data_IF_724088215704
#
_entry.id   IF_724088215704
#
_cell.length_a   1.000
_cell.length_b   1.000
_cell.length_c   1.000
_cell.angle_alpha   90.00
_cell.angle_beta   90.00
_cell.angle_gamma   90.00
#
_symmetry.space_group_name_H-M   'P 1'
#
loop_
_entity.id
_entity.type
_entity.pdbx_description
1 polymer ?
#
# COMPACT_ATOMS: atom_id res chain seq x y z
N UNK A 1 4.54 -10.13 16.70
CA UNK A 1 3.52 -10.59 15.85
C UNK A 1 3.57 -12.02 16.64
N UNK A 2 4.75 -12.82 16.73
CA UNK A 2 5.11 -14.64 17.35
C UNK A 2 4.09 -14.51 18.47
N UNK A 3 4.85 -12.85 19.65
CA UNK A 3 4.53 -13.02 20.82
C UNK A 3 3.20 -12.85 20.89
N UNK A 4 1.73 -12.60 19.71
CA UNK A 4 0.32 -12.20 19.89
C UNK A 4 -0.07 -13.70 19.31
N UNK A 5 0.95 -14.74 18.65
CA UNK A 5 0.23 -16.22 18.13
C UNK A 5 0.58 -16.28 16.89
N UNK A 6 0.54 -15.41 16.30
CA UNK A 6 1.00 -15.38 14.41
C UNK A 6 2.15 -16.23 14.52
N UNK A 7 1.55 -17.03 13.80
CA UNK A 7 2.08 -18.23 12.66
C UNK A 7 4.19 -17.54 12.35
N UNK A 8 5.21 -18.38 12.19
CA UNK A 8 6.18 -17.42 11.62
C UNK A 8 6.18 -17.31 10.31
N UNK A 9 5.23 -18.00 9.38
CA UNK A 9 5.34 -17.79 7.90
C UNK A 9 4.57 -16.58 7.66
N UNK A 10 3.62 -16.04 8.82
CA UNK A 10 1.79 -14.81 8.40
C UNK A 10 3.83 -13.75 9.08
N UNK A 11 4.26 -14.29 9.96
CA UNK A 11 5.50 -13.21 10.99
C UNK A 11 6.27 -11.98 9.74
N UNK A 12 6.31 -13.96 9.09
CA UNK A 12 7.70 -13.44 8.13
C UNK A 12 6.48 -12.36 6.09
N UNK A 13 5.86 -12.79 6.27
CA UNK A 13 5.20 -12.37 5.39
C UNK A 13 4.68 -10.55 4.95
N UNK A 14 4.73 -10.55 6.55
CA UNK A 14 4.13 -8.84 7.42
C UNK A 14 5.61 -8.23 7.14
N UNK A 15 6.70 -8.78 7.81
CA UNK A 15 7.77 -8.52 7.96
C UNK A 15 8.42 -8.12 6.59
N UNK A 16 8.47 -8.79 5.71
CA UNK A 16 8.90 -8.71 3.96
C UNK A 16 7.93 -6.92 3.57
N UNK A 17 7.23 -7.01 3.92
CA UNK A 17 6.00 -6.00 2.83
C UNK A 17 6.56 -4.46 3.99
N UNK A 18 6.44 -4.62 5.62
CA UNK A 18 7.07 -3.40 6.03
C UNK A 18 8.40 -3.02 6.06
N UNK A 19 9.42 -4.42 5.78
CA UNK A 19 10.85 -3.28 5.49
C UNK A 19 11.06 -3.06 3.99
N UNK A 20 10.22 -3.87 2.95
CA UNK A 20 10.26 -3.10 1.70
C UNK A 20 9.86 -1.96 1.92
N UNK A 21 8.35 -1.59 2.36
CA UNK A 21 7.85 -0.15 2.45
C UNK A 21 9.02 0.80 3.26
N UNK A 22 9.77 0.66 4.23
CA UNK A 22 10.28 1.57 4.76
C UNK A 22 12.10 1.43 3.65
N UNK A 23 12.64 0.39 2.97
CA UNK A 23 13.36 0.36 1.96
C UNK A 23 13.25 1.23 1.03
N UNK A 24 12.01 1.48 0.47
CA UNK A 24 11.48 2.51 -0.67
C UNK A 24 11.37 3.69 -0.58
N UNK A 25 11.63 4.66 1.76
CA UNK A 25 11.06 5.54 1.53
C UNK A 25 9.58 5.64 1.86
N UNK A 26 8.73 5.25 1.67
CA UNK A 26 7.26 4.83 2.32
C UNK A 26 7.23 4.52 3.72
N UNK A 27 7.94 4.81 4.85
CA UNK A 27 8.31 4.88 5.93
C UNK A 27 6.28 5.04 6.72
N UNK A 28 5.07 6.15 5.90
CA UNK A 28 3.97 5.13 6.11
C UNK A 28 3.60 4.13 6.23
N UNK A 29 3.60 3.26 5.64
CA UNK A 29 3.33 1.57 5.41
C UNK A 29 4.80 0.86 5.89
N UNK A 30 5.59 1.10 6.59
CA UNK A 30 6.46 0.54 6.90
C UNK A 30 6.52 0.31 8.44
N UNK A 31 7.73 0.15 9.26
CA UNK A 31 7.46 -0.38 10.96
C UNK A 31 6.69 0.17 11.74
N UNK A 32 6.50 1.53 11.10
CA UNK A 32 5.55 2.06 11.79
C UNK A 32 4.35 2.01 12.02
N UNK A 33 3.77 1.09 11.05
CA UNK A 33 2.41 0.01 11.24
C UNK A 33 2.46 -1.13 12.19
N UNK A 34 3.43 -1.64 12.46
CA UNK A 34 3.74 -2.62 13.54
C UNK A 34 2.35 -3.02 14.49
N UNK A 35 2.66 -1.68 14.72
CA UNK A 35 1.70 -1.47 16.04
C UNK A 35 -0.53 -1.83 15.78
N UNK A 36 -0.61 -1.41 14.73
CA UNK A 36 -2.03 -1.69 14.16
C UNK A 36 -1.94 -3.49 13.95
N UNK A 37 -1.32 -3.57 13.48
CA UNK A 37 -1.45 -5.06 13.13
C UNK A 37 -1.31 -6.40 14.53
N UNK A 38 -0.84 -5.39 15.43
CA UNK A 38 -0.51 -5.97 16.52
C UNK A 38 -2.02 -5.82 17.22
N UNK A 39 -2.51 -4.27 17.20
CA UNK A 39 -3.65 -4.12 17.62
C UNK A 39 -4.64 -5.15 17.48
N UNK A 40 -4.98 -5.24 15.86
CA UNK A 40 -5.83 -5.95 15.33
C UNK A 40 -6.14 -6.84 15.36
N UNK A 41 -4.98 -8.14 15.99
CA UNK A 41 -5.42 -9.46 16.49
C UNK A 41 -5.51 -9.68 17.69
N UNK A 42 -5.09 -8.23 18.68
CA UNK A 42 -5.35 -8.43 19.92
C UNK A 42 -7.36 -8.15 20.21
N UNK A 43 -7.37 -7.67 19.63
CA UNK A 43 -8.75 -6.83 19.67
C UNK A 43 -9.77 -7.89 18.88
N UNK A 44 -8.77 -8.86 18.08
CA UNK A 44 -10.02 -10.11 17.39
C UNK A 44 -10.32 -9.60 15.93
N UNK A 45 -10.23 -8.42 15.45
CA UNK A 45 -10.56 -7.80 14.44
C UNK A 45 -9.65 -8.26 13.03
N UNK A 46 -8.59 -9.36 13.34
CA UNK A 46 -7.94 -9.93 12.10
C UNK A 46 -7.63 -11.19 12.79
N UNK A 47 -7.93 -12.10 12.26
CA UNK A 47 -7.67 -13.55 12.49
C UNK A 47 -6.12 -14.12 12.21
N UNK A 48 -5.56 -14.54 13.49
CA UNK A 48 -4.10 -15.33 13.78
C UNK A 48 -3.33 -15.85 12.82
N UNK A 49 -4.36 -17.07 12.65
CA UNK A 49 -3.82 -18.53 11.95
C UNK A 49 -4.76 -18.92 10.94
N UNK A 50 -4.70 -19.26 10.15
CA UNK A 50 -5.38 -19.62 9.07
C UNK A 50 -4.75 -19.69 7.69
N UNK A 51 -5.65 -20.13 6.15
CA UNK A 51 -4.81 -19.86 5.36
C UNK A 51 -6.18 -19.36 4.16
N UNK A 52 -5.65 -18.65 3.52
CA UNK A 52 -6.68 -18.53 2.18
C UNK A 52 -7.07 -19.30 1.50
N UNK A 53 -8.69 -19.24 1.08
CA UNK A 53 -9.13 -20.21 0.41
C UNK A 53 -9.73 -19.60 -0.68
N UNK A 54 -9.52 -20.68 -1.77
CA UNK A 54 -10.07 -20.50 -3.35
C UNK A 54 -11.23 -20.89 -3.60
N UNK A 55 -12.71 -20.21 -3.19
CA UNK A 55 -13.80 -20.16 -2.98
C UNK A 55 -14.62 -20.71 -4.85
N UNK A 56 -13.62 -19.91 -6.02
CA UNK A 56 -14.11 -20.41 -7.09
C UNK A 56 -12.92 -19.87 -8.25
N UNK A 57 -12.60 -20.69 -9.49
CA UNK A 57 -11.49 -20.48 -10.32
C UNK A 57 -11.95 -20.91 -11.72
N UNK A 58 -10.96 -20.56 -12.81
CA UNK A 58 -11.27 -20.61 -13.78
C UNK A 58 -9.90 -21.08 -14.38
N UNK A 59 -9.55 -21.11 -15.37
CA UNK A 59 -7.86 -21.25 -15.75
C UNK A 59 -7.33 -19.93 -15.72
N UNK A 60 -7.71 -18.58 -16.00
CA UNK A 60 -7.45 -17.18 -15.76
C UNK A 60 -8.23 -16.47 -15.01
N UNK A 61 -8.94 -16.74 -14.11
CA UNK A 61 -9.38 -16.06 -12.93
C UNK A 61 -9.32 -17.12 -11.45
N UNK A 62 -9.89 -16.29 -10.25
CA UNK A 62 -9.98 -16.95 -8.95
C UNK A 62 -10.84 -16.11 -8.26
N UNK A 63 -11.45 -16.18 -7.38
CA UNK A 63 -11.93 -15.77 -6.17
C UNK A 63 -11.50 -16.20 -5.04
N UNK A 64 -11.27 -15.40 -4.42
CA UNK A 64 -10.70 -16.26 -2.81
C UNK A 64 -11.55 -15.27 -1.69
N UNK A 65 -11.64 -16.47 -0.65
CA UNK A 65 -12.03 -16.12 0.41
C UNK A 65 -10.27 -15.92 1.89
N UNK A 66 -10.64 -14.54 2.34
CA UNK A 66 -8.96 -14.12 2.60
C UNK A 66 -9.28 -14.46 3.81
N UNK A 67 -10.02 -15.15 4.94
CA UNK A 67 -10.70 -15.60 6.57
C UNK A 67 -10.25 -14.34 7.54
N UNK A 68 -10.24 -13.35 7.45
CA UNK A 68 -10.29 -12.26 8.08
C UNK A 68 -8.36 -12.50 8.08
N UNK A 69 -7.39 -12.83 7.75
CA UNK A 69 -6.39 -13.00 8.11
C UNK A 69 -5.12 -11.81 7.71
N UNK A 70 -4.05 -11.40 8.46
CA UNK A 70 -3.32 -10.29 7.32
C UNK A 70 -3.48 -10.14 6.13
N UNK A 71 -3.47 -8.89 5.85
CA UNK A 71 -3.85 -8.36 4.40
C UNK A 71 -2.33 -9.16 3.49
N UNK A 72 -1.16 -9.08 4.12
CA UNK A 72 0.30 -9.59 3.70
C UNK A 72 0.39 -10.95 2.77
N UNK A 73 -0.69 -11.72 3.73
CA UNK A 73 -0.81 -13.45 3.89
C UNK A 73 -1.71 -13.71 2.56
N UNK A 74 -3.00 -13.09 2.48
CA UNK A 74 -3.33 -13.04 1.66
C UNK A 74 -3.68 -12.50 0.10
N UNK A 75 -2.73 -11.18 0.67
CA UNK A 75 -2.24 -10.79 -0.69
C UNK A 75 -0.91 -11.68 -1.42
N UNK A 76 -0.04 -11.97 -0.84
CA UNK A 76 1.21 -12.95 -1.55
C UNK A 76 0.29 -13.94 -1.77
N UNK A 77 -0.89 -14.78 -1.34
CA UNK A 77 -1.67 -15.80 -1.54
C UNK A 77 -2.29 -15.65 -2.91
N UNK A 78 -2.43 -14.21 -3.41
CA UNK A 78 -3.55 -14.34 -4.17
C UNK A 78 -2.31 -14.04 -5.58
N UNK A 79 -1.74 -12.83 -5.06
CA UNK A 79 -0.51 -12.49 -6.23
C UNK A 79 0.20 -13.96 -6.72
N UNK A 80 0.49 -14.68 -5.78
CA UNK A 80 0.69 -15.75 -6.43
C UNK A 80 0.55 -16.66 -7.55
N UNK A 81 -1.05 -17.00 -6.78
CA UNK A 81 -1.90 -17.03 -7.72
C UNK A 81 -2.22 -16.47 -9.25
N UNK A 82 -2.30 -15.12 -9.14
CA UNK A 82 -2.46 -14.78 -10.26
C UNK A 82 -1.39 -14.88 -11.55
N UNK A 83 0.04 -14.65 -10.64
CA UNK A 83 1.21 -14.90 -11.45
C UNK A 83 1.52 -16.33 -12.24
N UNK A 84 0.85 -17.55 -11.76
CA UNK A 84 0.94 -18.37 -11.63
C UNK A 84 -0.09 -19.19 -13.33
N UNK A 85 -1.49 -18.52 -12.91
CA UNK A 85 -2.02 -18.17 -13.53
C UNK A 85 -1.75 -17.62 -15.13
N UNK A 86 -1.09 -16.58 -14.87
CA UNK A 86 -0.31 -15.75 -16.19
C UNK A 86 0.55 -16.75 -17.11
N UNK A 87 1.40 -17.12 -16.45
CA UNK A 87 2.24 -17.94 -16.65
C UNK A 87 1.37 -19.11 -17.65
N UNK A 88 0.41 -19.50 -17.20
CA UNK A 88 -0.33 -20.48 -18.07
C UNK A 88 -1.24 -20.48 -19.11
N UNK A 89 -1.95 -19.05 -19.09
CA UNK A 89 -2.72 -18.63 -20.05
C UNK A 89 -2.68 -17.03 -20.61
N UNK A 90 -1.60 -16.78 -20.00
CA UNK A 90 -1.13 -15.28 -20.79
C UNK A 90 -2.11 -14.12 -19.23
N UNK A 91 -2.81 -14.57 -18.95
CA UNK A 91 -3.30 -13.93 -17.57
C UNK A 91 -3.93 -14.52 -16.38
N UNK A 92 -3.42 -13.68 -15.59
CA UNK A 92 -4.20 -13.68 -14.08
C UNK A 92 -4.78 -12.88 -13.76
N UNK A 93 -6.03 -13.27 -13.18
CA UNK A 93 -6.75 -12.26 -12.42
C UNK A 93 -7.47 -12.63 -11.42
N UNK A 94 -7.31 -12.43 -9.79
CA UNK A 94 -7.30 -12.97 -8.91
C UNK A 94 -8.08 -11.88 -8.42
N UNK A 95 -9.45 -11.76 -7.26
CA UNK A 95 -10.26 -10.83 -6.68
C UNK A 95 -10.09 -11.72 -5.15
N UNK A 96 -9.97 -10.91 -3.75
CA UNK A 96 -10.58 -11.50 -2.89
C UNK A 96 -11.32 -10.80 -1.56
N UNK A 97 -11.50 -11.15 -0.51
CA UNK A 97 -12.23 -10.88 0.31
C UNK A 97 -12.03 -11.14 1.91
N UNK A 98 -12.49 -10.60 2.61
CA UNK A 98 -12.34 -10.66 4.22
C UNK A 98 -10.60 -10.68 4.16
N UNK A 99 -10.09 -9.59 3.90
CA UNK A 99 -8.55 -9.03 4.29
C UNK A 99 -8.95 -8.42 4.90
N UNK A 100 -6.65 -7.80 5.12
CA UNK A 100 -7.15 -6.66 6.22
C UNK A 100 -5.89 -5.67 5.29
N UNK A 101 -5.53 -4.76 5.74
CA UNK A 101 -4.34 -3.43 5.77
C UNK A 101 -3.19 -4.69 4.70
N UNK A 102 -2.89 -4.17 3.61
CA UNK A 102 -1.61 -5.38 3.21
C UNK A 102 -0.34 -4.61 2.34
N UNK A 103 0.14 -3.52 3.57
CA UNK A 103 0.99 -2.51 2.93
C UNK A 103 0.95 -1.41 1.88
N UNK A 104 1.91 -1.71 1.27
CA UNK A 104 2.68 -1.15 -0.03
C UNK A 104 1.95 -2.09 -1.57
N UNK A 105 0.98 -1.15 -2.34
CA UNK A 105 0.78 -1.81 -3.24
C UNK A 105 1.71 -2.45 -4.39
N UNK A 106 2.63 -1.88 -4.50
CA UNK A 106 4.01 -2.28 -5.23
C UNK A 106 4.66 -3.09 -4.91
N UNK A 107 5.02 -3.60 -3.75
CA UNK A 107 5.56 -5.33 -3.23
C UNK A 107 5.11 -6.61 -4.06
N UNK A 108 3.32 -6.48 -4.01
CA UNK A 108 2.98 -7.13 -5.29
C UNK A 108 3.00 -7.02 -6.83
N UNK A 109 3.15 -5.92 -7.29
CA UNK A 109 3.94 -5.78 -8.25
C UNK A 109 4.94 -6.00 -8.81
N UNK A 110 5.56 -5.50 -7.61
CA UNK A 110 6.95 -5.87 -8.29
C UNK A 110 7.92 -7.26 -8.23
N UNK A 111 6.84 -8.07 -7.71
CA UNK A 111 7.04 -9.60 -7.47
C UNK A 111 6.97 -10.22 -9.21
N UNK A 112 5.93 -9.47 -9.42
CA UNK A 112 4.98 -10.00 -11.22
C UNK A 112 6.63 -9.44 -11.59
N UNK A 113 7.09 -8.34 -11.88
CA UNK A 113 7.82 -8.14 -12.52
C UNK A 113 9.50 -8.74 -12.47
N UNK A 114 9.65 -9.47 -11.34
CA UNK A 114 10.65 -10.54 -10.99
C UNK A 114 10.47 -11.59 -11.70
N UNK A 115 9.56 -11.68 -12.23
CA UNK A 115 8.97 -13.07 -13.29
C UNK A 115 9.12 -12.66 -14.37
N UNK A 116 9.44 -11.21 -15.13
CA UNK A 116 8.94 -11.07 -16.52
C UNK A 116 7.95 -10.58 -16.88
N UNK A 117 6.91 -10.43 -15.65
CA UNK A 117 5.25 -10.31 -16.14
C UNK A 117 5.26 -8.72 -15.79
N UNK A 118 4.04 -8.39 -16.11
CA UNK A 118 3.97 -7.21 -15.72
C UNK A 118 2.29 -7.20 -14.94
N UNK A 119 2.58 -6.56 -13.71
CA UNK A 119 1.79 -7.04 -12.11
C UNK A 119 0.91 -5.86 -12.07
N UNK A 120 -0.13 -5.78 -11.87
CA UNK A 120 -1.25 -4.68 -11.10
C UNK A 120 -2.08 -5.18 -9.83
N UNK A 121 -2.01 -4.52 -8.92
CA UNK A 121 -2.55 -4.63 -7.49
C UNK A 121 -3.48 -3.57 -7.61
N UNK A 122 -4.52 -3.87 -6.60
CA UNK A 122 -5.45 -2.65 -5.98
C UNK A 122 -6.13 -2.96 -4.76
N UNK A 123 -6.07 -2.30 -3.68
CA UNK A 123 -6.96 -2.55 -2.40
C UNK A 123 -7.95 -1.23 -2.28
N UNK A 124 -9.35 -1.40 -1.83
CA UNK A 124 -9.79 -0.18 -1.18
C UNK A 124 -9.75 -0.39 0.42
N UNK A 125 -9.45 1.11 1.01
CA UNK A 125 -9.06 1.30 2.49
C UNK A 125 -10.28 2.11 3.16
N UNK A 126 -10.09 2.17 4.49
CA UNK A 126 -11.16 2.68 5.05
C UNK A 126 -11.33 4.53 4.69
N UNK A 127 -12.77 4.63 4.57
CA UNK A 127 -13.25 6.14 4.09
C UNK A 127 -12.54 7.62 4.68
N UNK A 128 -11.63 7.70 3.87
CA UNK A 128 -10.42 9.08 4.52
C UNK A 128 -11.22 10.29 3.20
N UNK A 129 -11.57 9.63 2.17
CA UNK A 129 -11.56 10.57 0.60
C UNK A 129 -12.89 11.22 0.52
N UNK A 130 -12.95 12.30 0.08
CA UNK A 130 -14.62 12.62 0.20
C UNK A 130 -14.53 12.90 -1.71
N UNK A 131 -15.59 12.47 -1.76
CA UNK A 131 -16.16 12.21 -3.42
C UNK A 131 -15.97 14.11 -3.89
N UNK A 132 -15.65 14.05 -5.19
CA UNK A 132 -15.95 15.34 -6.12
C UNK A 132 -17.49 15.76 -5.65
N UNK A 133 -17.83 17.11 -5.08
CA UNK A 133 -18.77 17.90 -4.96
C UNK A 133 -19.75 17.36 -3.59
N UNK A 134 -18.93 16.67 -3.21
CA UNK A 134 -19.70 16.08 -1.69
C UNK A 134 -18.94 16.74 -0.43
N UNK A 135 -19.49 16.91 0.95
CA UNK A 135 -19.32 16.87 2.46
C UNK A 135 -18.54 15.51 2.87
N UNK A 136 -18.67 14.68 2.69
CA UNK A 136 -18.51 13.88 3.74
C UNK A 136 -17.70 12.36 2.59
N UNK A 137 -16.43 12.06 3.86
CA UNK A 137 -15.93 10.85 3.09
C UNK A 137 -16.57 9.62 2.87
N UNK A 138 -16.30 9.34 2.04
CA UNK A 138 -16.78 7.72 1.52
C UNK A 138 -16.07 7.06 0.91
N UNK A 139 -14.95 7.47 0.47
CA UNK A 139 -14.12 6.58 -0.36
C UNK A 139 -12.68 6.18 0.16
N UNK A 140 -12.29 5.54 0.43
CA UNK A 140 -10.56 5.26 0.90
C UNK A 140 -9.59 5.87 -0.05
N UNK A 141 -8.30 5.74 0.71
CA UNK A 141 -7.23 6.51 -0.58
C UNK A 141 -6.99 5.45 -1.45
N UNK A 142 -7.39 4.22 -1.73
CA UNK A 142 -8.06 2.85 -2.32
C UNK A 142 -6.44 3.06 -4.15
N UNK A 143 -5.66 2.90 -3.05
CA UNK A 143 -4.32 3.03 -3.70
C UNK A 143 -4.68 1.77 -5.17
N UNK A 144 -3.55 2.37 -6.60
CA UNK A 144 -3.29 1.13 -7.13
C UNK A 144 -1.86 1.15 -7.91
N UNK A 145 -1.28 -0.22 -7.98
CA UNK A 145 -0.08 0.00 -8.52
C UNK A 145 -0.07 -0.76 -9.65
N UNK A 146 1.07 -0.73 -10.49
CA UNK A 146 1.38 -1.39 -11.84
C UNK A 146 2.98 -0.95 -12.14
N UNK A 147 3.73 -2.15 -12.17
CA UNK A 147 4.92 -2.68 -12.80
C UNK A 147 4.80 -3.41 -13.89
N UNK A 148 5.70 -2.95 -14.85
CA UNK A 148 6.23 -3.37 -16.04
C UNK A 148 7.67 -3.88 -16.48
N UNK A 149 8.45 -4.80 -16.63
CA UNK A 149 9.73 -5.28 -16.97
C UNK A 149 10.43 -4.32 -17.80
N UNK A 150 11.48 -3.86 -17.53
CA UNK A 150 12.60 -3.34 -18.69
C UNK A 150 13.77 -4.20 -18.89
N UNK A 151 14.56 -3.34 -19.19
CA UNK A 151 15.84 -4.50 -19.89
C UNK A 151 16.99 -4.24 -18.64
N UNK A 152 17.60 -5.17 -18.49
CA UNK A 152 18.74 -5.63 -17.18
C UNK A 152 18.66 -5.42 -16.02
N UNK A 153 17.21 -5.63 -15.98
CA UNK A 153 16.63 -5.74 -14.05
C UNK A 153 16.06 -4.04 -13.83
N UNK A 154 16.01 -3.04 -14.94
CA UNK A 154 15.19 -1.62 -15.11
C UNK A 154 13.62 -2.30 -14.95
N UNK A 155 12.56 -1.32 -14.35
CA UNK A 155 11.25 -1.58 -14.61
C UNK A 155 10.93 -0.21 -14.01
N UNK A 156 9.19 -0.24 -14.92
CA UNK A 156 8.56 0.95 -14.12
C UNK A 156 7.90 0.05 -13.30
N UNK A 157 7.87 1.41 -12.59
CA UNK A 157 6.87 0.84 -10.78
C UNK A 157 6.09 1.77 -10.35
N UNK A 158 4.75 1.95 -10.52
CA UNK A 158 3.81 3.09 -10.29
C UNK A 158 3.05 2.54 -9.27
N UNK A 159 3.26 3.04 -8.03
CA UNK A 159 2.61 2.78 -6.56
C UNK A 159 1.92 4.09 -6.69
N UNK A 160 0.49 4.39 -6.04
CA UNK A 160 0.18 5.41 -5.75
C UNK A 160 -1.26 5.61 -5.05
N UNK A 161 -1.63 6.31 -3.93
CA UNK A 161 -2.87 6.29 -3.78
C UNK A 161 -4.23 6.77 -4.81
N UNK A 162 -4.80 7.06 -4.64
CA UNK A 162 -6.14 7.89 -5.18
C UNK A 162 -6.54 9.02 -5.02
N UNK A 163 -5.78 9.26 -4.03
CA UNK A 163 -6.27 10.37 -2.84
C UNK A 163 -5.54 11.83 -3.19
N UNK A 164 -5.15 13.12 -3.39
CA UNK A 164 -4.43 14.03 -3.52
C UNK A 164 -2.99 13.73 -2.84
N UNK A 165 -3.45 12.91 -1.49
CA UNK A 165 -2.54 13.10 -0.33
C UNK A 165 -1.99 12.26 0.50
N UNK A 166 -1.68 11.42 1.51
CA UNK A 166 -1.20 10.63 2.25
C UNK A 166 -1.69 11.64 3.80
N UNK A 167 -2.87 10.84 4.19
CA UNK A 167 -3.87 11.55 5.71
C UNK A 167 -2.42 11.82 6.55
N UNK A 168 -1.47 10.88 6.72
CA UNK A 168 -0.23 10.93 7.91
C UNK A 168 0.65 12.52 7.49
N UNK A 169 0.34 13.39 6.45
CA UNK A 169 1.38 14.54 5.51
C UNK A 169 0.45 15.66 6.89
N UNK A 170 -1.02 15.39 6.54
CA UNK A 170 -1.97 16.35 7.01
C UNK A 170 -1.96 16.63 8.80
N UNK A 171 -1.74 14.69 9.43
CA UNK A 171 -1.38 14.65 10.66
C UNK A 171 -0.07 15.65 11.24
N UNK A 172 1.13 15.16 10.02
CA UNK A 172 2.04 16.06 10.50
C UNK A 172 1.96 17.46 10.55
N UNK A 173 1.31 18.47 9.54
CA UNK A 173 1.24 19.62 9.31
C UNK A 173 0.88 19.95 10.95
N UNK A 174 -0.63 19.56 10.99
CA UNK A 174 -1.18 19.33 12.27
C UNK A 174 -0.12 19.77 13.27
N UNK A 175 0.48 18.43 13.40
CA UNK A 175 1.49 18.56 14.81
C UNK A 175 2.62 19.46 14.77
N UNK A 176 2.71 20.23 13.43
CA UNK A 176 3.59 21.42 13.24
C UNK A 176 3.13 22.67 13.37
N UNK A 177 1.94 22.65 13.39
CA UNK A 177 0.86 23.77 13.36
C UNK A 177 1.10 25.08 11.86
N UNK A 178 1.44 23.96 10.83
CA UNK A 178 1.46 24.45 9.81
C UNK A 178 0.53 23.89 8.85
N UNK A 179 -0.17 25.41 7.94
CA UNK A 179 -0.62 25.24 6.10
C UNK A 179 -0.37 23.42 6.09
N UNK A 180 -1.50 22.91 5.41
CA UNK A 180 -1.54 22.17 4.17
C UNK A 180 -1.57 22.96 2.64
N UNK A 181 -0.71 22.26 1.66
CA UNK A 181 -0.98 22.95 0.28
C UNK A 181 -2.68 23.12 0.03
N UNK A 182 -3.01 23.63 -0.81
CA UNK A 182 -4.01 24.04 -1.78
C UNK A 182 -4.41 22.39 -2.68
N UNK A 183 -5.70 22.56 -2.63
CA UNK A 183 -5.86 21.01 -3.37
C UNK A 183 -5.73 19.70 -2.63
N UNK A 184 -5.35 19.52 -1.22
CA UNK A 184 -4.94 18.21 -0.94
C UNK A 184 -6.44 18.01 0.08
N UNK A 185 -7.72 19.05 0.45
CA UNK A 185 -8.68 18.00 1.37
C UNK A 185 -9.71 19.11 1.50
N UNK A 186 -10.67 19.11 2.45
CA UNK A 186 -11.60 19.94 2.71
C UNK A 186 -12.19 19.77 4.24
N UNK A 187 -12.58 20.97 4.58
CA UNK A 187 -13.50 21.06 5.62
C UNK A 187 -14.68 20.16 6.39
N UNK A 188 -15.30 20.12 7.40
CA UNK A 188 -16.60 19.09 7.55
C UNK A 188 -18.15 19.99 6.73
N UNK A 189 -18.10 21.24 5.64
CA UNK A 189 -18.49 21.70 4.82
C UNK A 189 -18.89 21.15 3.66
N UNK A 190 -17.07 20.55 3.39
CA UNK A 190 -16.96 20.16 1.60
C UNK A 190 -16.25 21.30 1.40
N UNK A 191 -15.80 22.30 1.50
CA UNK A 191 -14.97 23.68 1.24
C UNK A 191 -13.37 23.13 1.53
N UNK A 192 -12.64 23.89 0.40
CA UNK A 192 -11.16 23.58 0.26
C UNK A 192 -10.93 24.24 1.47
N UNK A 193 -9.92 23.86 1.95
CA UNK A 193 -9.03 24.35 3.46
C UNK A 193 -7.52 23.67 3.68
N UNK A 194 -6.93 25.02 3.94
CA UNK A 194 -5.42 24.40 3.97
C UNK A 194 -4.97 24.42 5.48
N UNK A 195 -6.40 24.42 6.51
CA UNK A 195 -6.48 24.00 7.99
C UNK A 195 -6.31 22.52 7.96
N UNK A 196 -5.24 22.19 8.65
CA UNK A 196 -5.06 20.70 8.84
C UNK A 196 -5.38 19.91 9.97
N UNK A 197 -6.05 20.96 11.23
CA UNK A 197 -7.38 20.48 12.29
C UNK A 197 -8.41 20.86 11.21
N UNK A 198 -8.86 21.35 10.51
CA UNK A 198 -10.43 21.43 10.26
C UNK A 198 -11.03 20.10 9.19
N UNK A 199 -9.67 19.81 8.66
CA UNK A 199 -9.50 18.50 8.03
C UNK A 199 -9.46 17.15 9.06
N UNK A 200 -9.36 17.00 9.85
CA UNK A 200 -9.03 15.95 11.15
C UNK A 200 -10.52 16.02 11.61
N UNK A 201 -10.83 17.52 11.93
CA UNK A 201 -12.26 17.57 12.96
C UNK A 201 -13.68 17.46 11.94
N UNK A 202 -13.62 16.51 11.11
CA UNK A 202 -14.63 16.01 10.04
C UNK A 202 -14.69 16.52 8.88
N UNK A 203 -13.18 16.98 8.44
CA UNK A 203 -13.24 17.18 6.66
C UNK A 203 -12.89 15.53 6.02
N UNK A 204 -12.24 15.94 4.79
CA UNK A 204 -11.59 14.53 4.58
C UNK A 204 -11.13 15.11 3.42
N UNK A 205 -10.27 13.97 2.86
CA UNK A 205 -9.04 14.29 1.71
C UNK A 205 -9.64 14.57 0.61
N UNK A 206 -8.84 15.39 -0.45
CA UNK A 206 -9.65 15.69 -1.65
C UNK A 206 -9.02 14.22 -2.67
N UNK A 207 -9.35 14.14 -3.82
CA UNK A 207 -9.29 12.62 -4.65
C UNK A 207 -8.04 13.42 -5.42
N UNK A 208 -6.93 12.24 -6.02
CA UNK A 208 -5.94 13.25 -6.81
C UNK A 208 -6.45 14.11 -7.99
N UNK A 209 -5.32 14.96 -8.42
CA UNK A 209 -6.10 16.45 -8.80
C UNK A 209 -6.52 17.08 -7.96
N UNK A 210 -7.17 17.30 -6.64
CA UNK A 210 -7.54 17.75 -5.75
C UNK A 210 -8.96 18.49 -5.74
N UNK A 211 -9.15 19.82 -5.99
CA UNK A 211 -10.41 20.46 -6.37
C UNK A 211 -11.11 19.79 -8.14
N UNK A 212 -12.65 20.07 -8.33
CA UNK A 212 -12.80 19.65 -9.81
C UNK A 212 -12.71 20.69 -10.57
N UNK A 213 -12.00 22.16 -10.01
CA UNK A 213 -11.24 23.04 -11.40
C UNK A 213 -9.79 21.79 -11.73
N UNK A 214 -9.27 21.58 -10.55
CA UNK A 214 -7.97 20.94 -11.15
C UNK A 214 -8.32 19.82 -11.38
N UNK A 215 -9.17 19.14 -11.76
CA UNK A 215 -9.69 17.88 -12.31
C UNK A 215 -9.55 16.47 -11.53
N UNK A 216 -10.23 16.80 -10.19
CA UNK A 216 -9.83 15.76 -8.74
C UNK A 216 -11.25 14.50 -9.45
N UNK A 217 -12.18 14.94 -10.14
CA UNK A 217 -13.32 14.18 -10.79
C UNK A 217 -12.16 12.39 -11.16
N UNK A 218 -11.40 13.34 -12.02
CA UNK A 218 -10.39 12.06 -12.37
C UNK A 218 -9.95 11.18 -11.44
N UNK A 219 -9.16 11.97 -10.64
CA UNK A 219 -8.84 10.44 -9.07
C UNK A 219 -9.83 10.22 -8.23
N UNK A 220 -11.12 10.64 -8.35
CA UNK A 220 -12.30 10.28 -7.75
C UNK A 220 -12.86 9.16 -8.55
N UNK A 221 -13.09 9.02 -10.06
CA UNK A 221 -13.09 8.26 -11.23
C UNK A 221 -12.47 6.71 -10.51
N UNK A 222 -10.66 7.14 -10.28
CA UNK A 222 -10.30 5.81 -10.11
C UNK A 222 -10.44 5.30 -8.29
N UNK A 223 -10.68 6.27 -7.97
CA UNK A 223 -10.69 5.67 -6.39
C UNK A 223 -12.20 4.72 -6.64
N UNK A 224 -13.34 4.89 -7.41
CA UNK A 224 -14.44 3.98 -7.81
C UNK A 224 -14.21 2.75 -8.86
N UNK A 225 -13.05 3.21 -9.25
CA UNK A 225 -12.75 2.11 -10.37
C UNK A 225 -12.54 0.86 -9.01
N UNK A 226 -11.11 1.25 -8.16
CA UNK A 226 -10.62 0.26 -6.96
C UNK A 226 -11.99 -0.65 -6.34
N UNK A 227 -12.71 0.46 -5.90
CA UNK A 227 -14.02 -0.18 -5.46
C UNK A 227 -14.55 -0.98 -6.27
N UNK A 228 -14.90 -1.09 -7.58
CA UNK A 228 -15.41 -2.07 -8.25
C UNK A 228 -14.50 -3.48 -8.30
N UNK A 229 -13.19 -3.36 -8.52
CA UNK A 229 -12.52 -3.84 -8.87
C UNK A 229 -12.20 -4.83 -7.67
N UNK A 230 -12.34 -4.14 -6.42
CA UNK A 230 -12.26 -4.73 -5.13
C UNK A 230 -13.10 -5.41 -4.37
N UNK A 231 -14.08 -3.97 -3.74
CA UNK A 231 -15.33 -4.28 -2.79
C UNK A 231 -16.15 -5.16 -3.69
N UNK A 232 -16.74 -4.42 -4.36
CA UNK A 232 -18.05 -5.32 -5.40
C UNK A 232 -17.93 -6.33 -6.17
N UNK A 233 -16.68 -6.27 -6.90
CA UNK A 233 -16.31 -7.92 -7.60
C UNK A 233 -16.32 -8.64 -6.77
N UNK A 234 -15.39 -8.64 -5.45
CA UNK A 234 -15.45 -9.41 -4.75
C UNK A 234 -16.12 -9.57 -3.60
N UNK A 235 -17.48 -9.13 -3.50
CA UNK A 235 -18.26 -8.94 -2.02
C UNK A 235 -17.57 -8.84 -1.04
N UNK A 236 -16.62 -7.81 -1.70
CA UNK A 236 -15.86 -7.16 0.35
C UNK A 236 -17.11 -5.65 0.82
N UNK A 237 -16.97 -5.71 1.68
CA UNK A 237 -16.80 -4.13 1.74
C UNK A 237 -16.20 -3.25 1.32
N UNK A 238 -17.49 -1.98 1.09
CA UNK A 238 -16.85 -1.32 -0.41
C UNK A 238 -17.64 0.33 0.15
N UNK A 239 -16.84 1.33 0.10
CA UNK A 239 -17.53 2.73 0.36
C UNK A 239 -17.52 3.06 1.77
N UNK A 240 -18.45 3.42 2.06
CA UNK A 240 -18.89 3.63 3.80
C UNK A 240 -19.14 2.63 4.58
N UNK A 241 -19.17 1.41 3.38
CA UNK A 241 -19.52 0.04 4.78
C UNK A 241 -17.90 -0.41 5.55
N UNK A 242 -17.10 -0.13 4.56
CA UNK A 242 -15.67 -0.13 4.88
C UNK A 242 -15.02 0.73 6.70
N UNK A 243 -14.88 -0.68 7.34
CA UNK A 243 -14.28 -0.28 8.56
C UNK A 243 -13.13 1.08 9.00
N UNK A 244 -14.04 2.07 9.57
CA UNK A 244 -13.13 3.36 9.65
C UNK A 244 -11.67 2.81 10.48
N UNK A 245 -10.39 4.03 10.20
CA UNK A 245 -9.04 3.27 10.27
C UNK A 245 -9.05 2.80 11.43
N UNK A 246 -9.44 4.07 12.83
CA UNK A 246 -9.07 3.59 13.92
C UNK A 246 -10.45 2.90 14.95
N UNK A 247 -11.26 2.32 14.15
CA UNK A 247 -12.62 1.69 14.51
C UNK A 247 -12.40 0.05 14.67
N UNK A 248 -13.08 -0.51 16.09
CA UNK A 248 -12.41 -1.56 16.75
C UNK A 248 -14.15 -2.45 16.95
N UNK A 249 -15.20 -1.92 16.07
CA UNK A 249 -16.62 -2.21 16.01
C UNK A 249 -16.80 -3.43 14.81
N UNK A 250 -15.42 -3.46 14.13
CA UNK A 250 -15.91 -4.81 12.56
C UNK A 250 -14.82 -5.30 12.57
N UNK A 251 -14.55 -6.48 11.62
CA UNK A 251 -13.76 -6.91 10.69
C UNK A 251 -13.32 -5.54 9.51
N UNK A 252 -12.29 -5.32 8.98
CA UNK A 252 -12.18 -4.52 7.80
C UNK A 252 -12.65 -5.34 6.51
N UNK A 253 -12.44 -6.51 6.58
CA UNK A 253 -13.49 -7.01 5.29
C UNK A 253 -13.14 -6.34 4.05
N UNK A 254 -11.85 -5.74 3.81
CA UNK A 254 -11.31 -5.46 2.69
C UNK A 254 -10.76 -6.34 1.22
N UNK A 255 -11.46 -5.56 0.25
CA UNK A 255 -11.10 -6.28 -1.07
C UNK A 255 -10.07 -5.85 -1.35
N UNK A 256 -9.25 -7.23 -2.21
CA UNK A 256 -7.84 -6.75 -3.01
C UNK A 256 -8.21 -7.55 -4.70
N UNK A 257 -7.55 -6.78 -5.50
CA UNK A 257 -7.53 -6.99 -6.97
C UNK A 257 -6.10 -7.11 -7.64
N UNK A 258 -5.58 -8.56 -7.83
CA UNK A 258 -4.62 -8.88 -8.12
C UNK A 258 -4.55 -9.50 -9.80
N UNK A 259 -3.61 -8.66 -10.78
CA UNK A 259 -3.74 -9.34 -11.90
C UNK A 259 -2.16 -8.97 -12.57
N UNK A 260 -2.10 -10.38 -13.00
CA UNK A 260 -0.34 -10.86 -13.68
C UNK A 260 -0.73 -10.99 -15.51
N UNK A 261 0.08 -10.36 -16.43
CA UNK A 261 0.06 -10.61 -17.66
C UNK A 261 1.40 -11.08 -18.21
N UNK A 262 1.42 -12.14 -18.61
CA UNK A 262 2.74 -12.45 -19.77
C UNK A 262 3.05 -11.87 -20.70
N UNK A 263 4.05 -10.98 -21.10
CA UNK A 263 4.08 -9.67 -22.29
C UNK A 263 4.44 -10.69 -23.51
N UNK A 264 4.84 -12.01 -22.96
CA UNK A 264 4.93 -12.85 -24.22
C UNK A 264 3.93 -13.20 -24.94
N UNK A 265 2.54 -13.14 -24.38
CA UNK A 265 1.25 -13.73 -25.21
C UNK A 265 1.08 -12.64 -25.97
N UNK A 266 1.69 -11.82 -26.28
CA UNK A 266 1.77 -10.30 -26.97
C UNK A 266 2.58 -10.18 -27.95
N UNK A 267 2.38 -9.13 -28.62
CA UNK A 267 3.82 -8.73 -29.30
C UNK A 267 5.35 -8.95 -28.85
N UNK A 268 6.16 -9.56 -29.14
CA UNK A 268 7.52 -9.52 -28.79
C UNK A 268 8.06 -8.44 -28.83
N UNK A 269 9.49 -8.24 -28.03
CA UNK A 269 10.63 -7.78 -28.07
C UNK A 269 9.58 -6.16 -26.73
N UNK A 270 8.69 -6.85 -25.36
CA UNK A 270 8.11 -5.63 -25.10
C UNK A 270 8.99 -5.27 -23.98
N UNK A 271 9.68 -5.67 -23.39
CA UNK A 271 10.77 -5.14 -22.53
C UNK A 271 11.88 -4.02 -23.30
N UNK A 272 12.20 -4.24 -24.66
CA UNK A 272 12.65 -3.38 -25.22
C UNK A 272 11.76 -2.06 -25.44
N UNK A 273 11.07 -2.05 -25.89
CA UNK A 273 9.76 -0.84 -26.23
C UNK A 273 9.66 -0.10 -24.96
N UNK A 274 9.38 -1.05 -23.95
CA UNK A 274 9.79 -0.38 -22.47
C UNK A 274 10.96 0.26 -22.00
N UNK A 275 11.88 -0.28 -21.80
CA UNK A 275 13.11 0.06 -21.71
C UNK A 275 13.06 1.77 -22.51
N UNK A 276 12.91 1.19 -23.75
CA UNK A 276 12.93 2.88 -25.29
C UNK A 276 11.86 3.88 -24.29
N UNK A 277 11.22 3.38 -24.07
CA UNK A 277 10.22 4.87 -23.28
C UNK A 277 10.52 5.37 -22.17
N UNK A 278 11.35 4.37 -21.44
CA UNK A 278 11.66 4.98 -19.98
C UNK A 278 12.68 6.17 -20.25
N UNK A 279 13.82 5.23 -21.34
CA UNK A 279 15.06 6.10 -21.35
C UNK A 279 14.89 7.42 -22.25
N UNK A 280 13.66 7.88 -22.94
CA UNK A 280 13.36 8.75 -23.51
C UNK A 280 12.81 9.94 -22.36
N UNK A 281 11.71 9.09 -21.69
CA UNK A 281 11.30 9.98 -20.44
C UNK A 281 12.77 10.65 -19.78
N UNK A 282 13.49 9.85 -19.61
CA UNK A 282 14.90 10.49 -18.56
C UNK A 282 15.88 10.91 -19.46
N UNK A 283 15.84 11.27 -20.95
CA UNK A 283 16.78 11.50 -21.57
C UNK A 283 16.22 13.30 -22.20
N UNK A 284 15.17 13.57 -21.16
CA UNK A 284 14.33 15.22 -21.78
C UNK A 284 15.30 16.21 -20.76
N UNK A 285 15.37 16.49 -21.82
CA UNK A 285 15.92 18.45 -20.71
C UNK A 285 15.56 18.40 -19.50
N UNK A 286 15.81 18.97 -18.11
CA UNK A 286 14.49 19.06 -17.00
C UNK A 286 14.26 19.96 -17.32
N UNK A 287 12.98 20.19 -16.53
CA UNK A 287 12.50 22.06 -16.13
C UNK A 287 13.44 22.67 -15.01
N UNK A 288 13.63 24.36 -15.74
CA UNK A 288 14.17 25.05 -14.96
C UNK A 288 13.88 24.95 -13.60
N UNK A 289 15.40 24.64 -12.92
CA UNK A 289 15.71 24.47 -11.19
C UNK A 289 15.16 22.76 -11.00
N UNK A 290 15.22 21.91 -12.35
CA UNK A 290 14.96 20.42 -11.83
C UNK A 290 16.09 19.88 -12.32
N UNK A 291 16.88 18.87 -11.50
CA UNK A 291 17.83 18.26 -11.96
C UNK A 291 17.95 17.00 -12.63
N UNK A 292 17.05 16.16 -13.06
CA UNK A 292 16.61 15.16 -13.96
C UNK A 292 14.75 15.16 -14.27
N UNK A 293 14.59 14.15 -15.31
CA UNK A 293 13.08 13.94 -15.51
C UNK A 293 13.01 11.92 -14.92
N UNK A 294 12.30 12.00 -13.87
CA UNK A 294 11.89 10.63 -13.70
C UNK A 294 11.17 10.09 -13.83
N UNK A 295 11.23 8.65 -13.52
CA UNK A 295 9.85 7.75 -14.53
C UNK A 295 9.51 6.82 -12.98
N UNK A 296 8.81 6.48 -12.91
CA UNK A 296 7.56 6.03 -12.03
C UNK A 296 8.38 4.82 -11.28
N UNK A 297 8.86 4.76 -9.98
CA UNK A 297 10.01 3.94 -9.79
C UNK A 297 11.41 4.34 -9.33
N UNK A 298 12.00 5.24 -9.84
CA UNK A 298 12.74 6.22 -10.20
C UNK A 298 13.59 6.72 -8.40
N UNK A 299 12.57 7.21 -7.70
CA UNK A 299 12.76 7.99 -6.60
C UNK A 299 12.98 6.61 -5.48
N UNK A 300 11.96 5.42 -5.66
CA UNK A 300 12.20 4.34 -4.92
C UNK A 300 13.85 3.91 -5.21
N UNK A 301 14.15 3.15 -6.03
CA UNK A 301 15.49 3.18 -6.04
C UNK A 301 16.44 3.72 -5.94
N UNK A 302 16.71 5.11 -5.79
CA UNK A 302 17.73 6.29 -5.45
C UNK A 302 17.65 5.77 -3.87
N UNK A 303 16.12 5.21 -3.27
CA UNK A 303 16.00 5.59 -1.74
C UNK A 303 16.59 4.46 -1.38
N UNK A 304 16.30 2.87 -2.19
CA UNK A 304 16.81 1.75 -1.60
C UNK A 304 18.63 1.73 -1.98
N UNK A 305 18.93 2.27 -2.95
CA UNK A 305 20.65 2.75 -3.17
C UNK A 305 21.25 3.28 -1.84
N UNK A 306 20.60 4.33 -1.38
CA UNK A 306 20.84 4.66 -0.59
C UNK A 306 21.12 4.15 0.93
N UNK A 307 19.90 3.05 1.45
CA UNK A 307 19.83 2.28 2.41
C UNK A 307 21.07 1.14 2.12
N UNK A 308 21.46 0.91 0.95
CA UNK A 308 22.25 -0.18 1.19
C UNK A 308 23.67 1.03 1.35
N UNK A 309 24.04 1.88 0.46
CA UNK A 309 24.98 3.11 0.79
C UNK A 309 25.35 3.39 2.20
N UNK A 310 24.37 3.11 2.93
CA UNK A 310 24.41 3.56 4.67
C UNK A 310 24.07 2.66 5.53
N UNK A 311 24.19 1.53 5.14
CA UNK A 311 24.23 -0.29 5.90
C UNK A 311 23.45 -0.32 6.40
N UNK A 312 21.56 0.49 6.03
CA UNK A 312 20.70 0.38 7.33
C UNK A 312 19.49 1.16 6.72
N UNK A 313 18.41 0.78 7.32
CA UNK A 313 17.11 1.81 6.98
C UNK A 313 17.60 2.68 8.36
N UNK A 314 17.94 4.04 8.81
CA UNK A 314 17.51 4.99 9.28
C UNK A 314 16.30 5.35 10.39
N UNK A 315 15.68 4.55 11.51
CA UNK A 315 14.63 5.31 11.91
C UNK A 315 14.58 6.27 12.99
N UNK A 316 13.68 7.07 12.72
CA UNK A 316 13.56 7.98 14.04
C UNK A 316 13.69 7.55 15.95
N UNK A 317 14.32 8.18 16.19
CA UNK A 317 14.75 7.33 17.98
C UNK A 317 12.99 6.88 18.63
N UNK A 318 12.33 8.14 18.04
CA UNK A 318 10.94 8.33 19.21
C UNK A 318 10.11 7.22 18.40
N UNK A 319 9.87 6.43 17.20
CA UNK A 319 9.44 5.51 16.93
C UNK A 319 9.89 3.86 17.57
N UNK A 320 11.61 4.42 17.29
CA UNK A 320 11.69 3.00 17.58
C UNK A 320 11.67 2.96 19.44
N UNK A 321 11.82 3.54 20.42
CA UNK A 321 11.17 4.21 21.51
C UNK A 321 9.50 3.56 22.14
N UNK A 322 9.14 3.94 20.83
CA UNK A 322 7.22 3.50 21.16
C UNK A 322 7.23 2.09 20.86
N UNK A 323 8.13 1.21 19.60
CA UNK A 323 8.53 0.05 19.39
C UNK A 323 8.80 -0.35 20.66
N UNK A 324 9.68 -0.32 21.57
CA UNK A 324 10.14 -1.10 22.62
C UNK A 324 9.33 -1.21 23.30
N UNK A 325 8.69 0.19 24.23
CA UNK A 325 7.26 0.44 25.19
C UNK A 325 6.41 -0.49 24.52
N UNK A 326 6.24 -0.50 23.69
CA UNK A 326 5.02 -1.84 23.27
C UNK A 326 5.11 -2.46 23.19
N UNK A 327 6.59 -3.01 23.14
CA UNK A 327 6.65 -4.45 23.27
C UNK A 327 6.68 -4.89 24.83
N UNK A 328 7.43 -3.77 25.63
CA UNK A 328 7.51 -4.22 27.08
C UNK A 328 6.71 -4.27 27.43
N UNK A 329 5.43 -3.45 27.06
CA UNK A 329 4.14 -3.23 27.71
C UNK A 329 2.84 -5.02 27.76
N UNK A 330 3.13 -5.62 26.23
CA UNK A 330 2.45 -6.31 26.07
C UNK A 330 2.78 -7.65 26.39
N UNK A 331 4.14 -7.58 26.76
CA UNK A 331 5.12 -8.92 26.89
C UNK A 331 6.12 -8.55 28.43
N UNK A 332 5.07 -8.12 29.34
CA UNK A 332 6.03 -7.74 31.12
C UNK A 332 5.85 -8.96 31.53
N UNK A 333 7.04 -9.18 31.84
CA UNK A 333 7.79 -9.75 33.13
C UNK A 333 8.82 -11.26 32.52
N UNK A 334 8.95 -11.74 31.65
CA UNK A 334 9.59 -13.15 31.46
C UNK A 334 10.53 -13.34 29.88
N UNK A 335 10.88 -12.11 29.33
CA UNK A 335 11.99 -12.02 28.09
C UNK A 335 13.43 -11.28 28.59
N UNK A 336 13.83 -11.64 28.75
CA UNK A 336 15.52 -11.01 29.13
C UNK A 336 15.92 -10.20 27.73
N UNK A 337 15.87 -8.62 28.31
CA UNK A 337 16.60 -7.87 27.58
C UNK A 337 18.02 -8.41 26.53
N UNK A 338 18.67 -9.07 27.00
CA UNK A 338 19.56 -9.90 26.34
C UNK A 338 19.27 -10.18 24.37
N UNK A 339 18.16 -10.28 24.52
CA UNK A 339 17.70 -10.96 23.26
C UNK A 339 17.74 -9.47 22.12
N UNK A 340 17.25 -8.32 22.69
CA UNK A 340 16.77 -6.96 22.50
C UNK A 340 18.58 -6.04 21.63
N UNK A 341 19.55 -6.41 22.92
CA UNK A 341 20.67 -5.75 22.72
C UNK A 341 21.40 -6.22 21.35
N UNK A 342 21.08 -7.46 20.84
CA UNK A 342 21.39 -8.09 19.40
C UNK A 342 20.28 -6.52 18.35
N UNK A 343 19.72 -6.05 18.22
CA UNK A 343 19.76 -4.83 17.68
C UNK A 343 20.66 -3.28 17.91
N UNK A 344 21.36 -3.55 18.91
CA UNK A 344 22.39 -2.38 19.69
C UNK A 344 23.73 -2.81 18.76
N UNK A 345 24.60 -4.27 18.91
CA UNK A 345 25.04 -4.45 18.28
C UNK A 345 25.02 -5.26 16.08
N UNK A 346 24.04 -3.88 15.81
CA UNK A 346 24.41 -3.73 14.68
C UNK A 346 24.65 -2.48 14.13
N UNK A 347 25.44 -2.16 14.66
CA UNK A 347 26.40 -1.02 14.31
C UNK A 347 26.22 -0.32 13.22
N UNK A 348 25.27 0.76 13.15
CA UNK A 348 25.37 2.18 12.42
C UNK A 348 26.05 1.95 10.97
#
# INVERSE_FOLDING_TARGET
>A
MSAVGTPLEHCKALAQVLVAGDERGHFSHGLNRLEMYVHDINVGSTVVNGDPEIVKETSATAFVEGNNLLGPVVGNFCNDLAMKKAQETGIGWVACKGSNHYGIAGWYTIRAVEKGLIGMSFTNTSPLVVPTRARQSTLGTNPLSLAAPGKNGDSFVLDMATSAVALGKIEMADRKGVEIPHGWAVDSKGLETVNPEKVLSGGGQLPLGGTEITSGFKGYGLAMMVEVLCGILADAAFGPNVRKWKGDDRVANLGHCFVAVDPKAFSEGFEDRMQSLMDHCRNLQPAEGETAVLVAGDPERAHIQKVKEDGGIHYHVNLLEAMVCQYRCQFSKNILINEMLVLESCEL
#
